data_IF_781272617615
#
_entry.id   IF_781272617615
#
_cell.length_a   1.000
_cell.length_b   1.000
_cell.length_c   1.000
_cell.angle_alpha   90.00
_cell.angle_beta   90.00
_cell.angle_gamma   90.00
#
_symmetry.space_group_name_H-M   'P 1'
#
loop_
_entity.id
_entity.type
_entity.pdbx_description
1 polymer ?
#
# COMPACT_ATOMS: atom_id res chain seq x y z
N UNK A 1 13.28 12.87 35.46
CA UNK A 1 13.15 12.93 34.47
C UNK A 1 14.01 12.33 33.18
N UNK A 2 13.46 10.93 33.12
CA UNK A 2 14.06 10.63 31.76
C UNK A 2 13.71 10.58 30.40
N UNK A 3 14.10 10.98 29.54
CA UNK A 3 12.76 11.06 28.36
C UNK A 3 12.09 9.37 27.57
N UNK A 4 10.74 10.17 27.76
CA UNK A 4 10.17 8.63 26.21
C UNK A 4 10.88 8.53 25.53
N UNK A 5 11.27 7.30 24.94
CA UNK A 5 11.78 6.64 24.32
C UNK A 5 10.36 5.91 23.50
N UNK A 6 9.51 6.69 22.60
CA UNK A 6 8.59 5.89 21.94
C UNK A 6 9.14 5.02 20.73
N UNK A 7 10.12 4.29 20.71
CA UNK A 7 10.01 3.45 19.91
C UNK A 7 9.02 2.66 19.28
N UNK A 8 8.38 3.29 18.46
CA UNK A 8 7.12 2.22 17.66
C UNK A 8 7.30 0.90 17.46
N UNK A 9 6.79 0.73 18.45
CA UNK A 9 6.17 -0.93 18.58
C UNK A 9 5.49 -1.42 17.78
N UNK A 10 6.06 -1.66 16.27
CA UNK A 10 5.24 -2.40 15.56
C UNK A 10 4.33 -3.86 16.01
N UNK A 11 3.47 -3.65 16.12
CA UNK A 11 2.93 -5.30 16.72
C UNK A 11 3.12 -6.22 16.00
N UNK A 12 2.92 -7.76 16.33
CA UNK A 12 3.22 -8.84 15.88
C UNK A 12 2.44 -9.37 14.35
N UNK A 13 2.91 -9.25 13.37
CA UNK A 13 2.43 -9.64 12.21
C UNK A 13 1.09 -10.54 12.47
N UNK A 14 0.07 -10.08 11.75
CA UNK A 14 -1.06 -11.13 11.70
C UNK A 14 -0.94 -12.34 10.88
N UNK A 15 -1.36 -12.97 11.01
CA UNK A 15 -1.23 -14.47 9.65
C UNK A 15 -3.12 -15.20 9.98
N UNK A 16 -3.16 -15.59 8.31
CA UNK A 16 -4.33 -16.63 8.53
C UNK A 16 -4.19 -18.35 9.02
N UNK A 17 -5.60 -18.90 8.84
CA UNK A 17 -5.00 -20.47 9.24
C UNK A 17 -4.24 -21.39 8.22
N UNK A 18 -3.82 -20.71 6.87
CA UNK A 18 -3.27 -21.38 6.47
C UNK A 18 -1.55 -20.67 6.44
N UNK A 19 -1.23 -19.95 7.28
CA UNK A 19 0.17 -19.39 7.26
C UNK A 19 0.40 -18.43 6.39
N UNK A 20 -0.52 -17.55 5.92
CA UNK A 20 -0.33 -16.54 4.97
C UNK A 20 -0.15 -15.23 6.02
N UNK A 21 1.18 -14.53 5.53
CA UNK A 21 1.13 -13.19 6.05
C UNK A 21 -0.12 -12.14 5.63
N UNK A 22 -1.06 -11.84 6.69
CA UNK A 22 -2.40 -10.83 6.06
C UNK A 22 -1.54 -9.11 6.18
N UNK A 23 -2.06 -8.87 5.24
CA UNK A 23 -1.51 -6.96 4.70
C UNK A 23 -3.04 -6.69 4.16
N UNK A 24 -2.81 -4.92 4.71
CA UNK A 24 -3.76 -4.42 3.22
C UNK A 24 -2.84 -3.06 3.05
N UNK A 25 -3.39 -2.34 1.77
CA UNK A 25 -2.70 -1.09 1.27
C UNK A 25 -4.42 -0.87 0.25
N UNK A 26 -3.85 0.24 -0.65
CA UNK A 26 -4.45 0.92 -1.61
C UNK A 26 -3.90 1.09 -2.67
N UNK A 27 -4.38 1.05 -3.87
CA UNK A 27 -4.52 1.89 -4.89
C UNK A 27 -4.92 3.28 -4.65
N UNK A 28 -4.05 4.34 -4.53
CA UNK A 28 -3.96 5.33 -4.51
C UNK A 28 -4.07 6.25 -5.70
N UNK A 29 -5.60 6.91 -6.40
CA UNK A 29 -5.78 7.68 -7.08
C UNK A 29 -5.54 9.18 -6.73
N UNK A 30 -4.96 9.66 -7.84
CA UNK A 30 -4.85 11.19 -7.96
C UNK A 30 -6.75 11.88 -8.08
N UNK A 31 -7.21 11.36 -8.61
CA UNK A 31 -9.01 11.72 -8.41
C UNK A 31 -9.52 10.45 -8.70
N UNK A 32 -11.24 10.71 -8.92
CA UNK A 32 -11.94 9.95 -9.34
C UNK A 32 -12.10 9.65 -10.90
N UNK A 33 -11.18 10.03 -11.34
CA UNK A 33 -10.79 9.85 -12.62
C UNK A 33 -9.74 8.16 -12.89
N UNK A 34 -9.40 8.20 -12.01
CA UNK A 34 -8.52 7.12 -11.77
C UNK A 34 -8.17 6.44 -12.90
N UNK A 35 -6.80 7.53 -13.47
CA UNK A 35 -5.87 7.94 -14.63
C UNK A 35 -5.10 7.63 -14.58
N UNK A 36 -4.35 7.62 -12.96
CA UNK A 36 -2.88 7.82 -12.42
C UNK A 36 -3.15 7.70 -11.01
N UNK A 37 -2.03 6.58 -10.85
CA UNK A 37 -1.95 6.09 -9.32
C UNK A 37 -0.23 6.40 -9.24
N UNK A 38 -0.27 6.26 -7.36
CA UNK A 38 0.55 6.48 -6.53
C UNK A 38 1.26 5.21 -6.28
N UNK A 39 2.77 5.25 -6.95
CA UNK A 39 3.57 3.93 -6.64
C UNK A 39 4.60 4.62 -5.58
N UNK A 40 5.47 3.39 -4.78
CA UNK A 40 6.37 4.02 -3.86
C UNK A 40 7.47 2.59 -4.14
N UNK A 41 8.83 3.61 -4.41
CA UNK A 41 10.35 2.46 -4.41
C UNK A 41 9.58 1.58 -3.39
N UNK A 42 10.49 0.39 -3.76
CA UNK A 42 10.60 -0.70 -2.85
C UNK A 42 12.17 -0.23 -2.07
N UNK A 43 12.15 -0.15 -0.49
CA UNK A 43 13.07 -0.04 0.14
C UNK A 43 14.32 -1.55 0.24
N UNK A 44 14.20 -2.30 -0.49
CA UNK A 44 15.13 -3.03 -0.71
C UNK A 44 15.51 -3.15 -1.79
N UNK A 45 15.03 -2.51 -2.85
CA UNK A 45 15.27 -2.74 -4.66
C UNK A 45 14.60 -1.00 -5.06
N UNK A 46 15.81 0.36 -4.22
CA UNK A 46 14.77 1.40 -4.87
C UNK A 46 14.82 1.50 -6.29
N UNK A 47 15.19 0.78 -7.62
CA UNK A 47 15.04 1.22 -8.67
C UNK A 47 13.07 0.22 -8.87
N UNK A 48 12.59 -0.64 -8.20
CA UNK A 48 11.41 -0.85 -8.32
C UNK A 48 10.44 -0.53 -7.69
N UNK A 49 9.08 -0.24 -8.61
CA UNK A 49 7.95 -0.11 -7.66
C UNK A 49 6.86 -1.00 -7.36
N UNK A 50 6.22 -0.43 -6.04
CA UNK A 50 5.07 -0.99 -5.75
C UNK A 50 3.80 -0.48 -5.28
N UNK A 51 2.97 -0.77 -5.17
CA UNK A 51 1.64 -0.15 -4.76
C UNK A 51 2.00 -0.15 -3.15
N UNK A 52 1.84 0.51 -2.21
CA UNK A 52 1.80 0.48 -1.06
C UNK A 52 0.99 -0.07 -0.36
N UNK A 53 1.43 -1.01 0.76
CA UNK A 53 1.15 -1.67 1.50
C UNK A 53 1.65 -2.29 2.59
N UNK A 54 1.17 -2.67 3.70
CA UNK A 54 2.06 -3.64 4.50
C UNK A 54 1.02 -4.27 5.73
N UNK A 55 1.73 -4.84 6.61
CA UNK A 55 1.04 -6.08 7.55
C UNK A 55 0.04 -5.55 8.64
N UNK A 56 -1.05 -5.87 8.72
CA UNK A 56 -2.18 -6.06 9.08
C UNK A 56 -1.37 -6.28 10.51
N UNK A 57 -1.97 -5.31 11.85
CA UNK A 57 -1.76 -5.37 13.53
C UNK A 57 -2.59 -5.84 13.84
N UNK A 58 -2.31 -6.45 15.28
CA UNK A 58 -3.26 -6.86 16.07
C UNK A 58 -4.39 -6.17 16.81
N UNK A 59 -5.59 -6.25 16.16
CA UNK A 59 -6.90 -5.45 16.70
C UNK A 59 -6.74 -4.09 15.54
N UNK A 60 -6.41 -4.26 14.21
CA UNK A 60 -6.44 -3.48 13.40
C UNK A 60 -7.45 -4.21 11.92
N UNK A 61 -8.63 -3.29 12.05
CA UNK A 61 -8.93 -3.98 10.81
C UNK A 61 -8.28 -3.54 8.97
N UNK A 62 -8.66 -4.32 7.95
CA UNK A 62 -7.98 -4.24 7.02
C UNK A 62 -7.95 -2.69 6.64
N UNK A 63 -9.21 -1.90 6.72
CA UNK A 63 -9.51 -0.48 6.16
C UNK A 63 -8.56 0.27 6.59
N UNK A 64 -8.50 0.26 7.92
CA UNK A 64 -7.33 0.86 8.78
C UNK A 64 -5.85 0.56 8.78
N UNK A 65 -5.77 -0.39 8.56
CA UNK A 65 -4.39 -0.85 8.37
C UNK A 65 -4.25 -0.40 6.46
N UNK A 66 -4.76 -0.63 5.92
CA UNK A 66 -4.67 0.34 4.57
C UNK A 66 -4.14 1.83 4.28
N UNK A 67 -4.95 2.71 5.61
CA UNK A 67 -5.17 3.98 4.91
C UNK A 67 -3.84 4.24 6.49
N UNK A 68 -3.39 3.62 7.28
CA UNK A 68 -2.54 4.03 8.02
C UNK A 68 -0.82 3.42 6.93
N UNK A 69 -0.51 2.17 6.17
CA UNK A 69 0.22 1.99 5.40
C UNK A 69 0.26 3.06 4.31
N UNK A 70 -0.63 3.43 3.64
CA UNK A 70 -0.23 4.55 2.88
C UNK A 70 -0.05 5.90 3.56
N UNK A 71 -0.06 6.29 4.36
CA UNK A 71 0.42 7.35 5.23
C UNK A 71 1.86 7.06 5.71
N UNK A 72 2.25 5.92 6.19
CA UNK A 72 3.71 5.37 6.42
C UNK A 72 4.57 5.43 5.17
N UNK A 73 4.01 4.60 4.30
CA UNK A 73 4.71 4.39 3.48
C UNK A 73 4.70 5.35 2.21
N UNK A 74 3.57 6.22 1.62
CA UNK A 74 3.74 7.17 0.49
C UNK A 74 3.70 8.43 1.24
N UNK A 75 2.93 8.83 2.50
CA UNK A 75 2.89 10.17 2.62
C UNK A 75 2.14 10.93 2.62
N UNK A 76 0.50 9.68 2.35
CA UNK A 76 -1.11 10.48 1.83
C UNK A 76 -1.87 10.02 2.69
N UNK A 77 -3.06 10.93 2.36
CA UNK A 77 -4.00 11.07 3.15
C UNK A 77 -5.34 11.25 1.99
N UNK A 78 -6.43 10.75 2.30
CA UNK A 78 -7.38 10.83 1.10
C UNK A 78 -8.71 10.31 1.66
N UNK A 79 -9.60 9.98 0.62
CA UNK A 79 -10.99 9.82 0.52
C UNK A 79 -10.83 8.18 0.38
N UNK A 80 -10.95 7.02 1.80
CA UNK A 80 -11.16 5.74 1.16
C UNK A 80 -12.32 5.35 0.96
N UNK A 81 -11.95 4.57 -0.59
CA UNK A 81 -13.16 4.12 -1.37
C UNK A 81 -13.61 2.67 -1.38
N UNK A 82 -13.75 2.00 -2.18
CA UNK A 82 -14.32 0.57 -2.80
C UNK A 82 -13.42 -0.29 -2.51
N UNK A 83 -13.43 -1.43 -1.91
CA UNK A 83 -13.39 -2.42 -1.21
C UNK A 83 -12.61 -3.38 -2.68
N UNK A 84 -11.31 -3.38 -3.43
CA UNK A 84 -11.27 -4.36 -4.52
C UNK A 84 -11.22 -5.80 -4.58
N UNK A 85 -11.10 -6.05 -3.44
CA UNK A 85 -10.74 -7.60 -3.18
C UNK A 85 -9.60 -7.69 -2.26
N UNK A 86 -9.38 -9.34 -2.08
CA UNK A 86 -8.51 -9.90 -1.41
C UNK A 86 -7.52 -10.72 -2.49
N UNK A 87 -6.32 -10.39 -2.30
CA UNK A 87 -5.13 -10.99 -3.34
C UNK A 87 -4.09 -11.75 -2.55
N UNK A 88 -3.99 -12.92 -2.99
CA UNK A 88 -3.08 -13.94 -2.91
C UNK A 88 -1.95 -13.60 -3.34
N UNK A 89 -0.50 -14.09 -2.96
CA UNK A 89 0.47 -14.29 -3.38
C UNK A 89 1.50 -15.57 -2.50
N UNK A 90 1.21 -16.85 -3.34
CA UNK A 90 2.03 -17.96 -2.93
C UNK A 90 3.24 -17.99 -2.78
N UNK A 91 4.65 -17.03 -3.92
CA UNK A 91 5.14 -17.23 -3.58
C UNK A 91 6.14 -16.38 -2.32
N UNK A 92 5.33 -15.00 -1.96
CA UNK A 92 5.30 -14.35 -0.93
C UNK A 92 4.71 -14.55 0.47
N UNK A 93 3.78 -16.11 0.32
CA UNK A 93 2.86 -16.44 1.24
C UNK A 93 1.80 -15.20 1.93
N UNK A 94 1.84 -14.25 1.20
CA UNK A 94 0.47 -13.18 1.59
C UNK A 94 -0.62 -12.87 1.20
N UNK A 95 -1.28 -12.43 1.81
CA UNK A 95 -3.07 -11.60 1.58
C UNK A 95 -3.10 -10.57 1.64
N UNK A 96 -3.47 -10.02 0.77
CA UNK A 96 -3.56 -9.01 0.53
C UNK A 96 -5.18 -8.07 0.33
N UNK A 97 -5.58 -7.22 1.50
CA UNK A 97 -6.80 -6.24 1.34
C UNK A 97 -6.51 -5.25 0.61
N UNK A 98 -7.60 -5.11 -0.81
CA UNK A 98 -6.82 -3.73 -1.51
C UNK A 98 -7.94 -3.31 -1.58
N UNK A 99 -7.79 -1.64 -1.16
CA UNK A 99 -8.91 -0.09 -1.16
C UNK A 99 -8.27 0.50 -2.31
N UNK A 100 -9.58 1.09 -3.02
CA UNK A 100 -9.17 2.09 -3.68
C UNK A 100 -9.31 3.41 -2.95
N UNK A 101 -8.47 4.54 -2.92
CA UNK A 101 -8.16 5.93 -2.07
C UNK A 101 -7.95 6.87 -2.91
N UNK A 102 -8.63 7.65 -3.11
CA UNK A 102 -8.64 9.24 -3.77
C UNK A 102 -8.02 10.13 -3.21
N UNK A 103 -6.54 11.02 -3.40
CA UNK A 103 -5.87 11.04 -2.54
C UNK A 103 -6.49 12.30 -2.12
N UNK A 104 -6.25 13.31 -1.09
CA UNK A 104 -6.89 14.29 -0.88
C UNK A 104 -5.46 15.35 -0.82
N UNK A 105 -4.65 14.36 0.19
CA UNK A 105 -3.26 15.23 1.01
C UNK A 105 -2.10 14.83 0.64
N UNK A 106 -0.90 15.29 0.49
CA UNK A 106 0.08 14.85 0.38
C UNK A 106 0.95 15.21 0.71
N UNK A 107 1.54 14.55 2.27
CA UNK A 107 2.81 14.98 3.13
C UNK A 107 4.10 15.45 2.27
N UNK A 108 4.88 16.99 2.36
CA UNK A 108 6.16 16.66 2.05
C UNK A 108 7.26 15.83 2.61
N UNK A 109 6.87 15.51 3.69
CA UNK A 109 7.76 14.44 4.76
C UNK A 109 7.21 13.31 5.11
N UNK A 110 7.24 12.31 5.12
CA UNK A 110 6.48 11.09 5.92
C UNK A 110 7.53 10.00 6.41
N UNK A 111 6.89 8.56 7.17
CA UNK A 111 7.85 8.00 7.81
C UNK A 111 8.96 7.50 6.99
N UNK A 112 8.74 6.87 5.96
CA UNK A 112 9.56 6.35 5.16
C UNK A 112 10.08 6.68 4.38
N UNK A 113 9.73 8.35 3.97
CA UNK A 113 10.92 8.83 3.08
C UNK A 113 11.87 9.35 3.92
N UNK A 114 11.84 9.28 5.30
CA UNK A 114 13.17 9.26 6.22
C UNK A 114 14.20 8.14 6.06
N UNK A 115 13.52 6.92 5.35
CA UNK A 115 14.40 5.42 4.99
C UNK A 115 14.72 5.59 4.05
N UNK A 116 14.70 6.66 2.99
CA UNK A 116 14.91 6.52 1.65
C UNK A 116 13.83 6.35 0.64
N UNK A 117 12.63 6.00 1.04
CA UNK A 117 11.45 5.42 0.18
C UNK A 117 10.96 6.82 -0.73
N UNK A 118 10.63 6.28 -1.78
CA UNK A 118 10.39 7.70 -3.04
C UNK A 118 8.82 7.55 -2.78
N UNK A 119 8.23 8.32 -3.83
CA UNK A 119 6.92 7.94 -4.33
C UNK A 119 6.54 9.29 -5.39
N UNK A 120 6.06 8.41 -6.49
CA UNK A 120 6.01 9.04 -7.96
C UNK A 120 4.51 8.78 -8.24
N UNK A 121 3.85 9.77 -9.01
CA UNK A 121 2.55 9.35 -9.75
C UNK A 121 2.75 8.98 -11.22
N UNK A 122 2.06 7.73 -11.33
CA UNK A 122 2.28 7.30 -12.68
C UNK A 122 0.56 7.22 -13.69
N UNK A 123 0.56 6.85 -14.81
CA UNK A 123 -0.37 6.79 -15.57
C UNK A 123 -0.44 5.62 -15.64
N UNK A 124 -2.14 4.93 -15.34
CA UNK A 124 -2.14 3.35 -15.09
C UNK A 124 -1.38 2.32 -15.79
N UNK A 125 -0.99 2.79 -17.46
CA UNK A 125 -0.48 1.82 -18.34
C UNK A 125 1.11 1.86 -17.92
N UNK A 126 1.50 2.77 -17.53
CA UNK A 126 3.12 2.80 -16.77
C UNK A 126 3.08 2.13 -15.86
N UNK A 127 1.97 2.42 -15.09
CA UNK A 127 1.90 1.50 -13.39
C UNK A 127 2.28 0.10 -13.31
N UNK A 128 1.22 -0.33 -14.37
CA UNK A 128 1.29 -1.53 -14.78
C UNK A 128 2.66 -2.37 -15.38
N UNK A 129 3.03 -1.21 -16.23
CA UNK A 129 4.81 -2.05 -16.95
C UNK A 129 5.70 -2.07 -15.90
N UNK A 130 5.40 -0.37 -14.93
CA UNK A 130 6.18 -0.83 -13.78
C UNK A 130 6.41 -1.95 -12.98
N UNK A 131 5.10 -2.47 -12.28
CA UNK A 131 4.57 -3.92 -11.81
C UNK A 131 5.10 -5.18 -12.46
N UNK A 132 5.76 -5.21 -13.70
CA UNK A 132 5.41 -6.31 -14.47
C UNK A 132 6.09 -7.65 -13.69
N UNK A 133 7.36 -7.39 -12.74
CA UNK A 133 7.73 -8.11 -12.23
C UNK A 133 7.32 -8.64 -10.82
N UNK A 134 5.77 -7.92 -10.41
CA UNK A 134 4.82 -8.48 -9.47
C UNK A 134 3.59 -8.36 -10.19
N UNK A 135 3.10 -9.64 -10.51
CA UNK A 135 2.12 -9.95 -11.17
C UNK A 135 1.05 -10.21 -10.58
N UNK A 136 1.14 -10.21 -9.51
CA UNK A 136 -0.42 -10.32 -8.21
C UNK A 136 -0.71 -8.51 -7.93
N UNK A 137 0.40 -7.50 -7.97
CA UNK A 137 0.23 -6.21 -7.90
C UNK A 137 -0.41 -5.88 -8.99
N UNK A 138 -0.47 -6.28 -10.22
CA UNK A 138 -0.81 -5.84 -11.37
C UNK A 138 -2.10 -6.25 -11.66
N UNK A 139 -2.46 -7.49 -10.90
CA UNK A 139 -4.04 -7.44 -10.61
C UNK A 139 -4.46 -6.65 -9.99
N UNK A 140 -3.93 -6.04 -9.37
CA UNK A 140 -5.23 -4.76 -8.76
C UNK A 140 -5.45 -3.58 -9.60
N UNK A 141 -4.59 -3.15 -10.65
CA UNK A 141 -4.72 -2.17 -11.18
C UNK A 141 -5.74 -3.01 -12.44
N UNK A 142 -5.70 -4.18 -13.11
CA UNK A 142 -7.05 -4.49 -13.50
C UNK A 142 -8.03 -4.64 -12.86
N UNK A 143 -8.06 -5.32 -11.61
CA UNK A 143 -9.16 -5.08 -11.06
C UNK A 143 -10.44 -3.65 -10.42
N UNK A 144 -9.54 -3.00 -10.43
CA UNK A 144 -9.64 -1.68 -10.33
C UNK A 144 -10.16 -0.94 -11.69
N UNK A 145 -9.86 -1.46 -12.98
CA UNK A 145 -10.44 -1.07 -14.13
C UNK A 145 -11.91 -1.75 -14.44
N UNK A 146 -11.88 -3.17 -14.30
CA UNK A 146 -13.07 -3.89 -14.43
C UNK A 146 -13.99 -3.20 -13.23
N UNK A 147 -14.01 -3.05 -12.22
CA UNK A 147 -15.14 -2.49 -11.40
C UNK A 147 -15.26 -1.22 -11.25
N UNK A 148 -15.11 -0.43 -12.05
CA UNK A 148 -16.25 0.82 -12.57
C UNK A 148 -17.10 1.02 -12.91
#
# INVERSE_FOLDING_TARGET
MIKNRSESLKTSRTYDKDGFVLRAGCLCFRDEDEQEVLLVSSLRKPDKWVVPAGGIENGEEPHETATREVQEEAGVMGKLGRFLGIFQNDLSRTKTWVFVLVVTDELETWEESRKGRKRSWFPIDTARDLLSAKPVQQRYLVKAKSTR
#
